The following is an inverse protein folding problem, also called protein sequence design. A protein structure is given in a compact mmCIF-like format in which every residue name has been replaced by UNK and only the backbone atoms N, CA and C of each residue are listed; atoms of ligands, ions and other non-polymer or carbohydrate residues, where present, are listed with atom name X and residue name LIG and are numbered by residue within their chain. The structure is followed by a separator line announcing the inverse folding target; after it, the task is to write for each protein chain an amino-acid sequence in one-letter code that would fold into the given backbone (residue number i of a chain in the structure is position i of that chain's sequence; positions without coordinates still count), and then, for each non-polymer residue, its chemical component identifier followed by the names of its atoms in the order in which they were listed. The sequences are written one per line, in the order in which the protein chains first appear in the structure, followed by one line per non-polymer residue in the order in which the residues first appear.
data_IF_051787011893
#
_entry.id   IF_051787011893
#
_cell.length_a   1.000
_cell.length_b   1.000
_cell.length_c   1.000
_cell.angle_alpha   90.00
_cell.angle_beta   90.00
_cell.angle_gamma   90.00
#
_symmetry.space_group_name_H-M   'P 1'
#
loop_
_entity.id
_entity.type
_entity.pdbx_description
1 polymer ?
#
# COMPACT_ATOMS: atom_id res chain seq x y z
N UNK A 1 8.03 -17.77 -40.23
CA UNK A 1 7.68 -16.62 -40.54
C UNK A 1 6.32 -15.60 -39.65
N UNK A 2 6.87 -16.02 -38.20
CA UNK A 2 5.68 -15.29 -37.15
C UNK A 2 6.49 -14.59 -36.45
N UNK A 3 7.77 -14.19 -36.67
CA UNK A 3 9.01 -13.32 -35.18
C UNK A 3 8.43 -12.05 -35.62
N UNK A 4 8.12 -11.27 -36.67
CA UNK A 4 8.13 -9.83 -37.08
C UNK A 4 7.11 -9.15 -36.43
N UNK A 5 6.00 -9.64 -36.68
CA UNK A 5 4.19 -9.07 -35.94
C UNK A 5 4.65 -8.62 -34.38
N UNK A 6 5.20 -9.49 -33.54
CA UNK A 6 5.56 -8.89 -31.66
C UNK A 6 6.09 -7.83 -31.46
N UNK A 7 7.52 -7.84 -32.37
CA UNK A 7 8.34 -6.62 -32.28
C UNK A 7 7.46 -5.23 -32.94
N UNK A 8 6.85 -5.11 -33.81
CA UNK A 8 6.28 -4.11 -34.50
C UNK A 8 5.02 -3.88 -33.15
N UNK A 9 4.30 -4.29 -32.95
CA UNK A 9 3.52 -4.08 -31.76
C UNK A 9 4.14 -3.51 -30.47
N UNK A 10 4.84 -3.96 -29.95
CA UNK A 10 5.77 -3.89 -29.11
C UNK A 10 5.94 -2.25 -29.36
N UNK A 11 7.01 -1.94 -30.39
CA UNK A 11 7.21 -0.87 -30.89
C UNK A 11 5.83 0.13 -30.60
N UNK A 12 4.63 -0.13 -31.19
CA UNK A 12 3.84 0.87 -31.27
C UNK A 12 2.93 1.44 -29.88
N UNK A 13 3.00 0.44 -28.96
CA UNK A 13 2.38 0.09 -27.59
C UNK A 13 3.36 1.39 -26.99
N UNK A 14 4.77 1.27 -26.86
CA UNK A 14 5.82 2.20 -26.50
C UNK A 14 5.26 3.74 -26.74
N UNK A 15 5.50 3.98 -28.21
CA UNK A 15 5.26 4.89 -28.88
C UNK A 15 3.79 5.53 -27.53
N UNK A 16 2.65 4.58 -28.01
CA UNK A 16 1.58 4.84 -27.15
C UNK A 16 1.88 5.72 -26.04
N UNK A 17 2.67 4.75 -24.82
CA UNK A 17 2.87 5.19 -23.39
C UNK A 17 3.80 6.32 -23.54
N UNK A 18 4.74 6.79 -24.25
CA UNK A 18 5.29 7.36 -24.25
C UNK A 18 4.64 9.13 -24.91
N UNK A 19 3.56 8.85 -25.53
CA UNK A 19 2.56 10.12 -25.91
C UNK A 19 1.82 10.07 -24.32
N UNK A 20 0.97 9.30 -24.25
CA UNK A 20 0.60 9.44 -22.52
C UNK A 20 1.44 10.41 -21.50
N UNK A 21 2.50 9.98 -21.91
CA UNK A 21 3.72 10.38 -20.18
C UNK A 21 3.63 11.96 -20.52
N UNK A 22 3.79 11.83 -21.80
CA UNK A 22 4.09 13.44 -22.43
C UNK A 22 2.75 14.11 -22.21
N UNK A 23 1.60 14.11 -22.86
CA UNK A 23 0.44 14.46 -22.63
C UNK A 23 -0.15 14.50 -21.18
N UNK A 24 -0.10 13.84 -20.49
CA UNK A 24 -0.49 13.84 -18.64
C UNK A 24 0.46 13.79 -17.98
N UNK A 25 1.87 14.62 -17.94
CA UNK A 25 2.44 15.25 -17.34
C UNK A 25 2.32 16.74 -17.06
N UNK A 26 1.40 17.35 -17.98
CA UNK A 26 0.83 18.43 -18.05
C UNK A 26 -0.02 18.65 -16.95
N UNK A 27 -1.06 17.61 -17.19
CA UNK A 27 -1.93 17.58 -16.01
C UNK A 27 -1.58 17.11 -14.41
N UNK A 28 -0.56 16.22 -14.51
CA UNK A 28 -0.12 16.33 -12.91
C UNK A 28 0.27 17.20 -12.33
N UNK A 29 1.01 18.69 -13.00
CA UNK A 29 1.78 19.89 -12.15
C UNK A 29 0.24 20.53 -11.51
N UNK A 30 -0.95 20.15 -12.04
CA UNK A 30 -2.23 20.63 -11.64
C UNK A 30 -2.89 20.01 -10.59
N UNK A 31 -2.12 19.05 -9.90
CA UNK A 31 -1.90 18.60 -8.37
C UNK A 31 -1.64 19.13 -7.15
N UNK A 32 -1.63 18.95 -6.10
CA UNK A 32 -0.65 18.74 -5.32
C UNK A 32 -0.09 17.51 -4.38
N UNK A 33 0.81 17.67 -4.25
CA UNK A 33 1.42 16.31 -3.77
C UNK A 33 0.96 16.08 -1.84
N UNK A 34 0.81 14.98 -1.06
CA UNK A 34 0.49 15.03 -0.14
C UNK A 34 1.28 15.25 1.07
N UNK A 35 0.84 16.37 1.78
CA UNK A 35 0.62 17.42 2.83
C UNK A 35 0.46 17.20 4.26
N UNK A 36 0.14 16.17 4.34
CA UNK A 36 -0.11 15.43 5.75
C UNK A 36 1.07 15.13 6.49
N UNK A 37 2.01 14.80 5.71
CA UNK A 37 3.37 14.16 6.70
C UNK A 37 4.53 15.18 5.83
N UNK A 38 5.24 16.41 6.20
CA UNK A 38 6.35 17.01 5.64
C UNK A 38 7.32 16.18 4.37
N UNK A 39 7.61 14.59 4.94
CA UNK A 39 8.74 14.15 3.75
C UNK A 39 7.78 13.86 2.08
N UNK A 40 6.57 13.93 2.34
CA UNK A 40 5.49 13.77 0.66
C UNK A 40 5.09 15.40 0.54
N UNK A 41 5.56 16.20 1.16
CA UNK A 41 5.53 17.73 0.43
C UNK A 41 6.31 17.87 -0.79
N UNK A 42 7.86 17.50 -0.51
CA UNK A 42 8.77 18.05 -0.99
C UNK A 42 8.90 17.30 -2.24
N UNK A 43 8.28 16.18 -2.67
CA UNK A 43 8.18 15.09 -3.78
C UNK A 43 7.61 16.08 -4.74
N UNK A 44 8.43 16.20 -6.18
CA UNK A 44 8.43 17.10 -7.38
C UNK A 44 6.76 16.45 -7.98
N UNK A 45 5.84 17.60 -7.91
CA UNK A 45 4.67 17.30 -8.41
C UNK A 45 4.09 16.97 -10.21
N UNK A 46 6.01 17.24 -10.76
CA UNK A 46 5.77 17.01 -12.22
C UNK A 46 6.04 15.35 -12.21
N UNK A 47 6.32 13.79 -11.51
CA UNK A 47 7.25 12.89 -11.42
C UNK A 47 5.93 12.58 -12.43
N UNK A 48 6.23 11.45 -13.33
CA UNK A 48 4.69 10.71 -13.85
C UNK A 48 5.93 9.47 -14.47
N UNK A 49 5.22 7.86 -14.16
CA UNK A 49 6.09 7.08 -14.27
C UNK A 49 4.69 6.12 -14.90
N UNK A 50 4.95 5.47 -16.12
CA UNK A 50 4.08 4.30 -16.17
C UNK A 50 4.77 2.57 -16.65
N UNK A 51 4.66 1.50 -15.67
CA UNK A 51 4.86 0.13 -16.52
C UNK A 51 3.39 -0.63 -16.43
N UNK A 52 3.63 -1.19 -17.85
CA UNK A 52 2.88 -2.29 -18.14
C UNK A 52 3.51 -3.72 -18.27
N UNK A 53 3.12 -4.70 -16.75
CA UNK A 53 3.40 -5.83 -17.71
C UNK A 53 2.39 -6.73 -17.94
N UNK A 54 3.02 -7.73 -19.11
CA UNK A 54 2.28 -8.66 -20.07
C UNK A 54 1.90 -9.61 -19.11
N UNK A 55 0.99 -10.81 -19.44
CA UNK A 55 1.01 -12.18 -18.38
C UNK A 55 1.94 -12.73 -19.32
N UNK A 56 2.83 -12.83 -19.96
CA UNK A 56 4.31 -13.37 -20.92
C UNK A 56 5.20 -12.52 -20.39
N UNK A 57 5.48 -11.91 -19.34
CA UNK A 57 6.37 -11.33 -18.92
C UNK A 57 6.95 -10.12 -19.28
N UNK A 58 6.65 -10.02 -20.50
CA UNK A 58 6.92 -8.22 -21.47
C UNK A 58 6.90 -7.23 -20.66
N UNK A 59 7.60 -6.43 -20.47
CA UNK A 59 7.38 -4.97 -19.91
C UNK A 59 7.42 -3.80 -21.04
N UNK A 60 6.58 -2.90 -20.48
CA UNK A 60 6.61 -1.62 -21.48
C UNK A 60 6.33 -0.56 -20.48
N UNK A 61 8.00 0.36 -20.44
CA UNK A 61 7.88 1.26 -19.06
C UNK A 61 7.69 2.81 -19.77
N UNK A 62 7.57 3.93 -19.34
CA UNK A 62 7.73 5.27 -19.76
C UNK A 62 7.89 6.11 -18.79
N UNK A 63 8.34 7.11 -18.72
CA UNK A 63 8.36 8.65 -18.09
C UNK A 63 9.29 8.00 -16.54
N UNK A 64 8.81 8.68 -15.73
CA UNK A 64 10.05 8.63 -14.08
C UNK A 64 9.66 7.05 -13.81
N UNK A 65 9.66 6.31 -14.64
CA UNK A 65 9.29 4.63 -13.99
C UNK A 65 10.13 4.54 -12.73
N UNK A 66 11.51 4.43 -12.92
CA UNK A 66 12.52 4.03 -11.89
C UNK A 66 12.56 5.34 -10.52
N UNK A 67 12.05 5.86 -10.50
CA UNK A 67 11.83 7.48 -9.47
C UNK A 67 11.19 6.26 -7.99
N UNK A 68 11.93 5.96 -6.97
CA UNK A 68 11.27 5.34 -5.88
C UNK A 68 10.19 6.10 -5.07
N UNK A 69 9.26 5.38 -4.81
CA UNK A 69 8.49 6.57 -3.88
C UNK A 69 7.57 4.82 -2.92
N UNK A 70 7.14 5.20 -1.82
CA UNK A 70 6.24 4.96 -1.11
C UNK A 70 5.24 4.88 -1.19
N UNK A 71 4.84 2.76 -0.68
CA UNK A 71 3.40 2.07 -1.11
C UNK A 71 2.69 2.81 -0.87
N UNK A 72 2.46 3.37 0.72
CA UNK A 72 1.37 4.21 1.02
C UNK A 72 -0.05 3.21 1.63
N UNK A 73 -1.13 3.76 0.66
CA UNK A 73 -1.87 3.15 1.04
C UNK A 73 -1.98 1.95 0.27
N UNK A 74 -1.59 1.60 -0.69
CA UNK A 74 -1.15 0.28 -1.55
C UNK A 74 -0.82 -0.53 -0.94
N UNK A 75 -0.19 -0.71 0.08
CA UNK A 75 0.38 -1.53 0.80
C UNK A 75 -0.58 -2.30 1.37
N UNK A 76 -1.62 -1.99 2.14
CA UNK A 76 -2.99 -2.37 2.79
C UNK A 76 -3.35 -3.80 1.42
N UNK A 77 -2.90 -3.41 0.26
CA UNK A 77 -3.48 -5.01 -0.47
C UNK A 77 -2.75 -6.29 0.19
N UNK A 78 -1.45 -5.61 -0.43
CA UNK A 78 -0.23 -6.83 0.21
C UNK A 78 -0.28 -7.22 1.77
N UNK A 79 -0.52 -6.46 2.67
CA UNK A 79 -0.55 -6.81 4.00
C UNK A 79 -1.94 -7.66 4.38
N UNK A 80 -3.34 -7.40 3.49
CA UNK A 80 -4.16 -8.19 3.69
C UNK A 80 -4.12 -9.76 2.71
N UNK A 81 -3.01 -9.63 1.91
CA UNK A 81 -2.67 -10.93 1.20
C UNK A 81 -1.51 -11.90 2.43
N UNK A 82 -0.51 -11.15 2.90
CA UNK A 82 0.02 -11.97 3.43
C UNK A 82 -0.87 -12.31 4.76
N UNK A 83 -1.37 -11.25 5.36
CA UNK A 83 -2.40 -12.10 6.47
C UNK A 83 -3.12 -13.57 6.08
N UNK A 84 -3.71 -13.33 5.16
CA UNK A 84 -4.52 -14.54 4.33
C UNK A 84 -4.07 -15.95 3.90
N UNK A 85 -2.91 -15.42 3.47
CA UNK A 85 -1.76 -16.64 2.80
C UNK A 85 -1.02 -17.10 4.41
N UNK A 86 -1.26 -16.66 5.25
CA UNK A 86 -0.54 -16.86 6.60
C UNK A 86 -1.94 -17.48 7.61
N UNK A 87 -2.80 -16.92 7.53
CA UNK A 87 -3.90 -17.27 8.91
C UNK A 87 -5.01 -18.37 8.41
N UNK A 88 -4.88 -17.75 6.53
CA UNK A 88 -6.17 -18.74 5.98
C UNK A 88 -7.18 -17.17 5.83
N UNK A 89 -8.22 -17.44 4.79
CA UNK A 89 -9.09 -16.66 4.85
C UNK A 89 -10.32 -16.11 5.58
N UNK A 90 -10.65 -17.35 5.84
CA UNK A 90 -12.06 -17.13 7.25
C UNK A 90 -11.02 -17.08 8.63
N UNK A 91 -10.09 -16.73 9.15
CA UNK A 91 -9.61 -16.08 10.16
C UNK A 91 -9.26 -14.67 9.98
N UNK A 92 -8.84 -14.21 8.93
CA UNK A 92 -9.18 -13.17 8.55
C UNK A 92 -10.57 -12.08 8.61
N UNK A 93 -11.32 -12.50 7.60
CA UNK A 93 -12.80 -12.29 7.84
C UNK A 93 -13.49 -12.34 8.87
N UNK A 94 -13.15 -12.92 10.12
CA UNK A 94 -13.74 -13.12 11.27
C UNK A 94 -13.54 -11.64 11.94
N UNK A 95 -12.38 -10.85 11.41
CA UNK A 95 -11.87 -10.27 12.14
C UNK A 95 -11.94 -8.86 11.33
N UNK A 96 -11.94 -8.44 9.80
CA UNK A 96 -12.36 -7.52 9.00
C UNK A 96 -13.34 -7.96 7.95
N UNK A 97 -14.04 -7.17 7.64
CA UNK A 97 -15.33 -7.34 6.93
C UNK A 97 -15.09 -7.04 5.25
N UNK A 98 -16.12 -7.20 4.64
CA UNK A 98 -15.68 -6.66 2.67
C UNK A 98 -16.29 -6.10 2.14
N UNK A 99 -17.34 -5.14 3.37
CA UNK A 99 -18.37 -4.18 3.05
C UNK A 99 -17.81 -2.57 2.34
N UNK A 100 -18.05 -1.99 1.18
CA UNK A 100 -17.61 -0.89 0.24
C UNK A 100 -17.97 0.44 1.40
N UNK A 101 -16.90 1.43 2.06
CA UNK A 101 -17.40 1.78 2.72
C UNK A 101 -17.67 3.34 1.93
N UNK A 102 -19.45 3.88 1.66
CA UNK A 102 -20.07 4.31 0.93
C UNK A 102 -19.59 6.12 1.63
N UNK A 103 -18.65 6.17 2.40
CA UNK A 103 -17.76 7.68 3.24
C UNK A 103 -16.70 7.44 3.02
N UNK A 104 -16.23 8.80 2.82
CA UNK A 104 -14.64 9.14 3.51
C UNK A 104 -13.84 8.12 4.13
N UNK A 105 -13.00 7.36 3.49
CA UNK A 105 -11.74 6.41 3.64
C UNK A 105 -11.54 6.65 5.22
N UNK A 106 -11.66 8.11 5.61
CA UNK A 106 -11.29 8.85 7.00
C UNK A 106 -12.17 8.72 7.93
N UNK A 107 -13.54 7.97 8.27
CA UNK A 107 -14.29 8.59 8.89
C UNK A 107 -14.40 7.38 10.52
N UNK A 108 -13.87 7.91 11.62
CA UNK A 108 -14.18 7.13 12.83
C UNK A 108 -15.45 6.75 13.48
N UNK A 109 -16.65 7.57 12.69
CA UNK A 109 -18.04 7.54 13.44
C UNK A 109 -18.48 6.34 12.90
N UNK A 110 -18.08 5.73 11.93
CA UNK A 110 -18.75 4.88 11.57
C UNK A 110 -18.61 3.36 12.20
N UNK A 111 -17.26 3.37 12.48
CA UNK A 111 -16.42 2.36 13.91
C UNK A 111 -17.50 2.34 14.97
N UNK A 112 -18.19 3.33 15.36
CA UNK A 112 -18.65 3.63 16.80
C UNK A 112 -20.16 2.97 16.38
N UNK A 113 -20.93 3.07 15.32
CA UNK A 113 -21.76 3.48 14.90
C UNK A 113 -22.25 1.74 14.80
N UNK A 114 -21.80 0.82 14.39
CA UNK A 114 -21.64 -0.55 14.02
C UNK A 114 -21.21 -1.32 14.83
N UNK A 115 -22.19 -2.05 15.82
CA UNK A 115 -21.64 -3.21 16.49
C UNK A 115 -20.77 -4.67 15.45
N UNK A 116 -19.78 -5.00 16.26
CA UNK A 116 -19.16 -4.50 17.07
C UNK A 116 -18.03 -3.85 17.22
N UNK A 117 -17.61 -2.47 16.52
CA UNK A 117 -16.45 -1.65 16.09
C UNK A 117 -15.64 -2.73 15.00
N UNK A 118 -15.82 -3.73 14.47
CA UNK A 118 -15.26 -4.50 13.03
C UNK A 118 -15.18 -3.81 12.28
N UNK A 119 -13.88 -3.49 11.64
CA UNK A 119 -13.62 -2.51 10.54
C UNK A 119 -14.10 -3.17 9.15
N UNK A 120 -14.94 -2.25 8.62
CA UNK A 120 -15.50 -2.59 6.83
C UNK A 120 -14.89 -3.34 6.15
N UNK A 121 -13.59 -2.82 5.85
CA UNK A 121 -12.98 -3.88 5.08
C UNK A 121 -11.38 -3.62 5.18
N UNK A 122 -10.64 -4.41 4.77
CA UNK A 122 -9.43 -4.07 4.53
C UNK A 122 -8.39 -2.91 3.97
N UNK A 123 -9.29 -2.33 3.75
CA UNK A 123 -8.16 -0.76 2.43
C UNK A 123 -8.42 0.61 3.17
N UNK A 124 -9.55 0.30 4.61
CA UNK A 124 -9.56 1.78 5.46
C UNK A 124 -8.56 1.62 6.73
N UNK A 125 -8.18 2.52 7.01
CA UNK A 125 -7.06 2.23 8.30
C UNK A 125 -7.13 1.51 9.29
N UNK A 126 -8.71 1.66 9.66
CA UNK A 126 -8.64 0.46 10.83
C UNK A 126 -9.09 -1.19 10.34
N UNK A 127 -9.02 -1.30 9.29
CA UNK A 127 -9.57 -2.38 8.78
C UNK A 127 -7.40 -3.06 8.60
N UNK A 128 -6.75 -2.12 8.11
CA UNK A 128 -5.26 -2.42 7.81
C UNK A 128 -4.47 -2.48 8.85
N UNK A 129 -5.20 -1.47 9.59
CA UNK A 129 -4.13 -1.81 11.12
C UNK A 129 -4.67 -3.12 11.98
N UNK A 130 -5.75 -3.52 12.24
CA UNK A 130 -6.16 -4.81 12.28
C UNK A 130 -5.46 -5.98 11.46
N UNK A 131 -5.12 -5.79 10.19
CA UNK A 131 -4.12 -6.81 9.45
C UNK A 131 -3.05 -7.34 9.88
N UNK A 132 -2.32 -5.30 9.70
CA UNK A 132 -0.97 -5.68 9.97
C UNK A 132 -0.80 -6.34 12.01
N UNK A 133 -2.00 -6.35 13.21
CA UNK A 133 -1.66 -6.98 14.20
C UNK A 133 -1.97 -8.72 13.85
N UNK A 134 -2.76 -8.82 12.86
CA UNK A 134 -2.47 -10.59 12.52
C UNK A 134 -1.68 -11.08 11.87
N UNK A 135 -0.94 -10.33 11.35
CA UNK A 135 0.76 -10.73 10.77
C UNK A 135 1.73 -11.88 12.05
N UNK A 136 1.84 -12.91 11.33
CA UNK A 136 2.83 -13.89 12.30
C UNK A 136 3.81 -13.53 12.53
N UNK A 137 3.82 -13.82 14.15
CA UNK A 137 5.18 -13.36 14.97
C UNK A 137 5.15 -12.68 15.89
N UNK A 138 5.86 -12.73 16.85
CA UNK A 138 6.01 -12.31 18.37
C UNK A 138 6.75 -10.71 18.75
N UNK A 139 7.36 -10.12 17.42
CA UNK A 139 7.79 -8.87 17.53
C UNK A 139 7.64 -8.05 15.92
N UNK A 140 8.51 -6.78 15.67
CA UNK A 140 7.77 -5.97 14.36
C UNK A 140 8.59 -6.76 13.24
N UNK A 141 9.82 -7.27 13.34
CA UNK A 141 10.31 -7.62 12.64
C UNK A 141 9.76 -9.02 12.04
N UNK A 142 9.25 -9.49 13.07
CA UNK A 142 8.95 -11.18 12.46
C UNK A 142 7.89 -10.96 11.80
N UNK A 143 6.73 -9.96 12.17
CA UNK A 143 5.87 -9.52 11.06
C UNK A 143 5.71 -8.87 10.04
N UNK A 144 7.09 -7.93 9.83
CA UNK A 144 7.36 -7.37 8.51
C UNK A 144 7.92 -8.71 7.60
N UNK A 145 8.76 -9.96 8.28
CA UNK A 145 8.97 -11.08 7.50
C UNK A 145 8.27 -11.67 6.52
N UNK A 146 6.89 -11.88 6.78
CA UNK A 146 6.25 -12.04 5.73
C UNK A 146 5.59 -11.08 4.85
N UNK A 147 5.59 -9.93 5.42
CA UNK A 147 5.44 -9.03 3.96
C UNK A 147 6.98 -8.91 3.17
N UNK A 148 7.71 -9.05 3.62
CA UNK A 148 8.93 -9.26 2.88
C UNK A 148 9.25 -10.11 1.56
N UNK A 149 8.80 -11.17 2.65
CA UNK A 149 8.96 -12.80 1.71
C UNK A 149 7.96 -12.41 0.49
N UNK A 150 6.48 -11.87 0.87
CA UNK A 150 5.86 -12.08 -0.28
C UNK A 150 6.52 -11.03 -0.85
N UNK A 151 6.80 -10.05 -0.90
CA UNK A 151 7.28 -8.55 -1.86
C UNK A 151 8.37 -9.28 -2.75
N UNK A 152 9.92 -10.17 -2.38
CA UNK A 152 10.50 -10.23 -2.61
C UNK A 152 10.21 -11.29 -3.74
N UNK A 153 9.12 -12.29 -3.37
CA UNK A 153 8.26 -13.34 -4.28
C UNK A 153 7.62 -12.89 -5.26
N UNK A 154 7.16 -11.73 -5.47
CA UNK A 154 6.61 -10.74 -6.43
C UNK A 154 7.26 -10.02 -7.74
N UNK A 155 8.51 -9.53 -6.49
CA UNK A 155 9.41 -8.36 -7.83
C UNK A 155 10.90 -8.93 -7.78
N UNK A 156 10.70 -10.09 -7.18
CA UNK A 156 12.49 -10.77 -7.10
C UNK A 156 13.43 -9.60 -6.30
N UNK A 157 13.13 -8.76 -5.72
CA UNK A 157 14.06 -7.89 -4.50
C UNK A 157 13.09 -7.96 -3.08
N UNK A 158 14.29 -8.06 -2.13
CA UNK A 158 13.65 -7.77 -0.89
C UNK A 158 13.75 -5.86 -0.95
N UNK A 159 12.34 -5.45 -0.60
CA UNK A 159 11.93 -4.19 -0.11
C UNK A 159 12.84 -3.63 0.86
N UNK A 160 12.98 -2.27 0.71
CA UNK A 160 13.32 -1.25 2.01
C UNK A 160 12.78 -0.32 2.55
N UNK A 161 12.78 0.12 3.67
CA UNK A 161 11.73 1.03 4.37
C UNK A 161 12.50 2.25 4.34
N UNK A 162 11.42 3.06 3.59
CA UNK A 162 11.99 4.71 3.62
C UNK A 162 12.06 5.36 5.25
N UNK A 163 12.73 5.18 6.04
CA UNK A 163 12.67 5.75 7.53
C UNK A 163 12.35 7.27 7.59
N UNK A 164 12.65 7.95 6.18
CA UNK A 164 12.28 9.40 6.75
C UNK A 164 11.06 9.29 6.70
N UNK A 165 10.14 8.50 5.41
CA UNK A 165 9.00 8.54 5.28
C UNK A 165 8.27 8.11 6.83
N UNK A 166 8.90 6.68 7.41
CA UNK A 166 8.19 5.94 8.47
C UNK A 166 8.38 7.18 9.37
N UNK A 167 9.53 7.78 9.94
CA UNK A 167 9.52 8.74 10.72
C UNK A 167 8.82 9.73 10.88
N UNK A 168 8.44 10.53 10.01
CA UNK A 168 7.42 11.37 9.62
C UNK A 168 6.16 10.91 9.77
N UNK A 169 5.73 9.25 9.24
CA UNK A 169 4.13 9.17 9.45
C UNK A 169 3.95 8.71 11.02
N UNK A 170 5.40 7.93 11.85
CA UNK A 170 5.17 7.43 13.05
C UNK A 170 5.11 9.15 13.78
N UNK A 171 5.78 10.21 14.01
CA UNK A 171 5.21 11.72 14.88
C UNK A 171 4.10 12.27 14.50
N UNK A 172 3.24 12.10 13.64
CA UNK A 172 2.13 12.50 13.38
C UNK A 172 0.75 11.40 13.22
N UNK A 173 1.06 10.28 13.86
CA UNK A 173 0.47 9.15 13.52
C UNK A 173 -1.34 9.27 14.64
N UNK A 174 -1.10 10.23 15.28
CA UNK A 174 -2.15 10.86 16.13
C UNK A 174 -3.92 10.09 15.88
N UNK A 175 -4.10 10.01 14.81
CA UNK A 175 -5.40 9.58 14.21
C UNK A 175 -5.07 7.64 14.58
N UNK A 176 -4.21 7.62 14.01
CA UNK A 176 -4.01 5.87 13.87
C UNK A 176 -4.12 5.43 15.21
N UNK A 177 -3.11 6.03 15.82
CA UNK A 177 -3.14 5.90 17.44
C UNK A 177 -4.82 5.87 17.94
N UNK A 178 -5.40 6.64 18.27
CA UNK A 178 -7.00 6.57 18.46
C UNK A 178 -7.86 5.52 18.14
N UNK A 179 -7.19 5.41 16.44
CA UNK A 179 -8.26 4.21 15.75
C UNK A 179 -7.42 2.95 16.62
N UNK A 180 -6.12 2.60 16.99
CA UNK A 180 -5.65 1.62 17.51
C UNK A 180 -5.93 1.03 18.98
N UNK A 181 -6.26 2.20 19.76
CA UNK A 181 -6.66 2.00 20.67
C UNK A 181 -7.95 1.28 20.60
N UNK A 182 -9.05 2.12 20.11
CA UNK A 182 -10.07 1.47 19.80
C UNK A 182 -10.66 0.36 19.44
N UNK A 183 -9.57 -0.12 18.41
CA UNK A 183 -9.51 -1.63 17.63
C UNK A 183 -9.00 -2.12 18.93
N UNK A 184 -7.84 -2.41 19.98
CA UNK A 184 -7.49 -2.49 21.09
C UNK A 184 -8.40 -3.41 22.05
N UNK A 185 -9.57 -2.04 22.74
CA UNK A 185 -10.76 -2.28 23.24
C UNK A 185 -11.68 -2.85 22.76
N UNK A 186 -11.98 -3.06 21.59
CA UNK A 186 -12.95 -3.88 20.79
C UNK A 186 -12.61 -5.51 20.30
N UNK A 187 -11.31 -5.80 20.80
CA UNK A 187 -10.88 -7.28 20.71
C UNK A 187 -10.20 -6.90 19.24
N UNK A 188 -10.18 -6.30 18.49
CA UNK A 188 -9.62 -6.74 16.96
C UNK A 188 -8.15 -6.62 16.28
N UNK A 189 -7.36 -6.22 17.97
CA UNK A 189 -5.84 -6.46 17.64
C UNK A 189 -5.06 -7.89 18.74
N UNK A 190 -4.50 -8.31 17.75
CA UNK A 190 -3.75 -9.37 18.42
C UNK A 190 -2.44 -9.17 19.03
N UNK A 191 -2.33 -7.92 18.58
CA UNK A 191 -1.02 -7.16 19.10
C UNK A 191 -0.94 -5.97 20.30
N UNK A 192 0.00 -5.22 20.55
CA UNK A 192 -0.19 -4.18 21.02
C UNK A 192 -0.40 -3.03 20.38
N UNK A 193 -1.10 -1.91 20.89
CA UNK A 193 -1.47 -0.64 20.03
C UNK A 193 0.11 -0.57 19.27
N UNK A 194 0.89 0.13 19.60
CA UNK A 194 2.31 0.74 19.10
C UNK A 194 2.92 -0.69 18.36
N UNK A 195 3.18 -1.70 19.02
CA UNK A 195 3.95 -2.47 17.88
C UNK A 195 2.86 -2.64 16.61
N UNK A 196 1.39 -2.98 16.34
CA UNK A 196 0.83 -2.63 15.47
C UNK A 196 0.86 -1.75 14.76
N UNK A 197 1.25 -0.68 15.13
CA UNK A 197 0.88 0.76 14.39
C UNK A 197 2.93 0.69 13.75
N UNK A 198 3.60 0.22 14.43
CA UNK A 198 5.10 0.12 13.80
C UNK A 198 4.96 -0.50 12.65
N UNK A 199 4.38 -1.68 12.49
CA UNK A 199 4.14 -3.15 11.57
C UNK A 199 3.95 -1.94 10.24
N UNK A 200 2.16 -1.73 10.87
CA UNK A 200 1.67 -0.58 9.51
C UNK A 200 2.63 0.20 8.83
N UNK A 201 2.95 1.44 10.01
CA UNK A 201 3.68 2.46 9.30
C UNK A 201 4.94 2.19 8.29
N UNK A 202 5.70 1.05 8.84
CA UNK A 202 6.74 0.73 8.63
C UNK A 202 6.24 -0.29 7.24
N UNK A 203 5.54 -0.80 7.15
CA UNK A 203 4.76 -1.56 6.07
C UNK A 203 4.22 -0.16 5.12
N UNK A 204 3.54 0.92 5.41
CA UNK A 204 3.58 2.30 4.42
C UNK A 204 4.31 2.53 3.99
N UNK A 205 5.52 2.41 4.93
CA UNK A 205 6.72 3.20 3.99
C UNK A 205 8.05 2.45 3.36
N UNK A 206 7.48 1.14 3.18
CA UNK A 206 8.16 0.43 1.94
C UNK A 206 8.09 1.11 0.88
N UNK A 207 9.40 1.38 0.34
CA UNK A 207 10.04 1.94 -0.99
C UNK A 207 10.01 0.73 -2.41
N UNK A 208 9.12 1.41 -2.83
CA UNK A 208 9.20 0.67 -4.36
C UNK A 208 9.27 1.48 -5.53
N UNK A 209 9.68 1.55 -7.29
CA UNK A 209 9.52 2.58 -7.89
C UNK A 209 8.27 1.91 -9.14
N UNK A 210 7.83 2.25 -10.36
CA UNK A 210 6.38 1.63 -11.06
C UNK A 210 6.51 0.71 -11.77
N UNK A 211 7.97 -0.26 -11.64
CA UNK A 211 8.13 -1.41 -12.16
C UNK A 211 7.41 -2.76 -11.18
#
# INVERSE_FOLDING_TARGET
MIKNSSVQVEGQEKVCLDQWVAHYRTYAAKGRSASYIPALGEINVSQLGICIVKPDGTMIKSGDWEIPFTLQSISKVIGFIAACLSRGISYVLERVDVEPTGDAFNSIIRLEIHKPGKPFNPMINAGAITIASLLPGTSVQEKLESLYVLIEKMIEKRPAINEIVFQSEWETAHRNRALAYYLKENGFLESDVEETLEVYLKQCSIEINTE
#
